data_IF_911095901768
#
_entry.id   IF_911095901768
#
_cell.length_a   1.000
_cell.length_b   1.000
_cell.length_c   1.000
_cell.angle_alpha   90.00
_cell.angle_beta   90.00
_cell.angle_gamma   90.00
#
_symmetry.space_group_name_H-M   'P 1'
#
loop_
_entity.id
_entity.type
_entity.pdbx_description
1 polymer ?
#
# COMPACT_ATOMS: atom_id res chain seq x y z
N UNK A 1 3.41 14.89 13.19
CA UNK A 1 4.15 14.18 12.50
C UNK A 1 3.27 13.42 11.40
N UNK A 2 2.94 14.18 10.17
CA UNK A 2 2.50 13.30 9.30
C UNK A 2 2.60 11.84 9.09
N UNK A 3 2.08 10.68 8.89
CA UNK A 3 2.42 9.43 8.41
C UNK A 3 2.18 9.49 6.75
N UNK A 4 3.22 9.41 5.98
CA UNK A 4 2.76 8.25 4.83
C UNK A 4 2.64 7.10 4.31
N UNK A 5 0.87 7.05 4.31
CA UNK A 5 0.61 5.50 4.19
C UNK A 5 0.48 5.64 2.71
N UNK A 6 0.75 4.88 2.06
CA UNK A 6 0.54 4.40 0.47
C UNK A 6 -0.38 2.83 0.43
N UNK A 7 -1.61 2.56 -0.20
CA UNK A 7 -2.26 1.39 -0.16
C UNK A 7 -2.17 1.39 -1.65
N UNK A 8 -1.24 0.53 -2.22
CA UNK A 8 -0.94 -0.09 -3.72
C UNK A 8 -1.33 -1.34 -4.43
N UNK A 9 -2.72 -1.39 -5.10
CA UNK A 9 -3.56 -2.21 -5.63
C UNK A 9 -3.66 -2.21 -7.03
N UNK A 10 -4.45 -3.16 -7.66
CA UNK A 10 -5.09 -2.83 -8.76
C UNK A 10 -6.71 -2.40 -8.01
N UNK A 11 -7.40 -2.02 -9.27
CA UNK A 11 -8.95 -0.89 -9.46
C UNK A 11 -9.83 -2.18 -8.56
N UNK A 12 -10.46 -2.61 -7.75
CA UNK A 12 -11.50 -2.75 -6.85
C UNK A 12 -11.36 -4.00 -6.43
N UNK A 13 -9.85 -4.16 -5.94
CA UNK A 13 -9.36 -5.13 -5.10
C UNK A 13 -10.13 -4.66 -3.71
N UNK A 14 -11.10 -5.98 -3.46
CA UNK A 14 -12.06 -6.01 -2.14
C UNK A 14 -10.92 -6.15 -0.98
N UNK A 15 -9.59 -6.77 -1.32
CA UNK A 15 -8.67 -6.36 0.32
C UNK A 15 -8.21 -5.37 0.37
N UNK A 16 -7.80 -4.48 -0.47
CA UNK A 16 -7.64 -3.20 -0.31
C UNK A 16 -8.57 -2.26 0.41
N UNK A 17 -9.50 -2.16 0.16
CA UNK A 17 -10.90 -1.46 0.88
C UNK A 17 -10.48 -1.97 2.44
N UNK A 18 -10.54 -3.60 2.64
CA UNK A 18 -10.56 -4.21 4.20
C UNK A 18 -8.90 -3.26 4.65
N UNK A 19 -8.09 -3.45 3.85
CA UNK A 19 -7.02 -3.28 4.51
C UNK A 19 -6.62 -1.84 4.54
N UNK A 20 -7.30 -0.56 4.18
CA UNK A 20 -7.58 0.55 4.61
C UNK A 20 -8.32 0.42 5.73
N UNK A 21 -9.78 0.12 5.38
CA UNK A 21 -9.91 0.25 7.43
C UNK A 21 -9.65 -0.42 8.08
N UNK A 22 -8.51 -1.30 8.15
CA UNK A 22 -7.71 -1.65 9.28
C UNK A 22 -7.09 -0.84 9.71
N UNK A 23 -6.05 -0.18 8.40
CA UNK A 23 -5.14 1.00 9.18
C UNK A 23 -5.79 1.57 9.81
N UNK A 24 -6.95 2.52 9.31
CA UNK A 24 -7.73 3.28 9.98
C UNK A 24 -8.11 3.16 11.57
N UNK A 25 -8.31 1.97 11.70
CA UNK A 25 -9.05 1.41 13.11
C UNK A 25 -7.81 1.29 13.83
N UNK A 26 -6.81 0.60 13.25
CA UNK A 26 -5.90 0.26 14.25
C UNK A 26 -5.19 1.60 14.50
N UNK A 27 -5.32 2.97 13.85
CA UNK A 27 -4.49 3.84 14.22
C UNK A 27 -5.33 4.92 15.00
N UNK A 28 -6.95 4.85 14.91
CA UNK A 28 -7.78 5.44 15.68
C UNK A 28 -7.33 5.00 17.71
N UNK A 29 -6.99 3.45 17.70
CA UNK A 29 -6.69 2.95 18.59
C UNK A 29 -5.30 3.85 19.64
N UNK A 30 -4.37 4.08 18.42
CA UNK A 30 -3.51 4.97 18.72
C UNK A 30 -3.44 5.97 18.98
N UNK A 31 -4.58 6.57 19.04
CA UNK A 31 -5.28 8.18 19.06
C UNK A 31 -4.11 8.96 17.47
N UNK A 32 -3.98 8.06 16.67
CA UNK A 32 -3.59 8.64 15.60
C UNK A 32 -4.80 8.98 14.70
N UNK A 33 -4.69 10.27 13.66
CA UNK A 33 -5.49 10.38 12.95
C UNK A 33 -4.23 10.26 11.55
N UNK A 34 -4.89 9.10 10.22
CA UNK A 34 -4.14 9.12 9.11
C UNK A 34 -5.59 8.87 8.40
N UNK A 35 -4.58 9.11 7.39
CA UNK A 35 -5.44 9.11 5.46
C UNK A 35 -4.79 8.54 4.82
N UNK A 36 -5.12 7.34 4.47
CA UNK A 36 -4.09 6.77 3.58
C UNK A 36 -4.89 6.47 2.25
N UNK A 37 -3.04 6.80 1.51
CA UNK A 37 -3.39 7.39 -0.13
C UNK A 37 -3.70 5.88 -0.74
N UNK A 38 -4.47 5.53 -1.74
CA UNK A 38 -4.87 4.90 -2.74
C UNK A 38 -4.02 5.05 -4.05
N UNK A 39 -3.24 4.05 -4.34
CA UNK A 39 -2.58 4.28 -5.47
C UNK A 39 -3.17 3.12 -6.21
N UNK A 40 -4.09 3.14 -7.56
CA UNK A 40 -4.76 2.27 -8.48
C UNK A 40 -3.14 1.81 -9.08
N UNK A 41 -2.97 0.73 -9.38
CA UNK A 41 -1.98 -0.08 -10.33
C UNK A 41 -2.96 -0.54 -11.43
N UNK A 42 -2.61 0.24 -12.35
CA UNK A 42 -3.06 -0.04 -14.26
C UNK A 42 -2.40 -0.66 -15.12
N UNK A 43 -0.57 -0.46 -15.20
CA UNK A 43 -0.10 -0.90 -16.36
C UNK A 43 0.83 -1.84 -15.10
N UNK A 44 1.87 -2.77 -15.99
CA UNK A 44 2.93 -3.16 -15.56
C UNK A 44 3.95 -1.94 -15.50
N UNK A 45 3.96 -0.68 -15.90
CA UNK A 45 5.23 -0.11 -15.66
C UNK A 45 4.76 1.32 -14.20
N UNK A 46 3.26 0.90 -14.26
CA UNK A 46 2.97 1.66 -12.64
C UNK A 46 3.31 0.25 -11.47
N UNK A 47 3.27 -1.02 -12.12
CA UNK A 47 3.89 -1.57 -10.57
C UNK A 47 5.11 -1.51 -10.36
N UNK A 48 6.22 -1.42 -11.33
CA UNK A 48 7.74 -0.86 -11.56
C UNK A 48 7.37 0.46 -10.77
N UNK A 49 7.08 1.30 -10.68
CA UNK A 49 7.00 3.18 -10.36
C UNK A 49 6.18 2.89 -9.22
N UNK A 50 5.59 1.92 -8.57
CA UNK A 50 4.80 1.82 -7.32
C UNK A 50 5.22 0.94 -6.72
N UNK A 51 6.32 0.17 -7.12
CA UNK A 51 6.85 -1.29 -6.71
C UNK A 51 6.05 -2.26 -5.84
N UNK A 52 4.55 -2.39 -6.60
CA UNK A 52 3.85 -3.01 -6.85
C UNK A 52 4.48 -5.18 -6.74
N UNK A 53 4.16 -5.53 -6.19
CA UNK A 53 4.96 -7.08 -5.60
C UNK A 53 3.52 -7.73 -5.50
N UNK A 54 2.44 -7.16 -5.14
CA UNK A 54 1.09 -7.82 -5.54
C UNK A 54 0.31 -7.28 -4.08
N UNK A 55 -1.25 -6.89 -4.75
CA UNK A 55 -1.94 -6.28 -3.81
C UNK A 55 -2.84 -6.73 -3.04
N UNK A 56 -3.02 -5.74 -2.21
CA UNK A 56 -2.63 -4.99 -1.81
C UNK A 56 -1.09 -5.07 -0.97
N UNK A 57 -0.05 -3.97 -1.85
CA UNK A 57 1.09 -3.50 -1.24
C UNK A 57 0.56 -2.41 -0.39
N UNK A 58 1.84 -2.17 0.68
CA UNK A 58 1.35 -1.35 1.47
C UNK A 58 2.73 -0.46 1.58
N UNK A 59 2.91 0.64 1.52
CA UNK A 59 4.23 1.58 2.16
C UNK A 59 4.02 2.53 3.00
N UNK A 60 4.89 2.68 4.36
CA UNK A 60 4.72 3.39 4.83
C UNK A 60 6.70 4.36 4.83
N UNK A 61 6.16 5.76 4.36
CA UNK A 61 7.05 6.82 4.70
C UNK A 61 7.97 6.02 3.14
N UNK A 62 7.22 5.64 2.07
CA UNK A 62 8.33 5.32 0.90
C UNK A 62 8.80 3.91 1.65
N UNK A 63 8.42 3.38 2.24
CA UNK A 63 9.64 1.83 2.32
C UNK A 63 7.92 0.92 2.38
N UNK A 64 7.77 -0.86 1.51
CA UNK A 64 7.41 -1.67 1.87
C UNK A 64 7.40 -1.80 3.61
N UNK A 65 6.23 -2.00 4.11
CA UNK A 65 6.27 -2.84 5.45
C UNK A 65 6.93 -4.43 5.62
N UNK A 66 7.03 -4.86 4.33
CA UNK A 66 7.32 -6.24 4.70
C UNK A 66 8.84 -5.98 3.93
N UNK A 67 9.67 -5.69 5.47
CA UNK A 67 11.34 -5.65 5.09
C UNK A 67 12.19 -6.45 3.29
N UNK A 68 11.33 -8.15 3.86
CA UNK A 68 12.42 -8.83 2.92
C UNK A 68 11.94 -8.46 1.63
N UNK A 69 10.78 -8.39 1.38
CA UNK A 69 10.36 -7.28 -0.20
C UNK A 69 11.08 -5.94 -0.70
N UNK A 70 11.67 -5.30 -0.23
CA UNK A 70 12.49 -4.25 -0.30
C UNK A 70 13.51 -4.30 -1.22
N UNK A 71 14.25 -5.41 -1.44
CA UNK A 71 15.40 -5.41 -2.56
C UNK A 71 14.81 -6.62 -3.93
N UNK A 72 13.83 -6.43 -3.85
CA UNK A 72 13.08 -6.98 -4.47
C UNK A 72 12.84 -6.46 -6.04
N UNK A 73 12.82 -6.49 -7.18
CA UNK A 73 12.57 -5.68 -8.71
C UNK A 73 11.98 -6.51 -9.10
N UNK A 74 11.19 -7.70 -8.56
CA UNK A 74 10.28 -8.07 -9.45
C UNK A 74 8.72 -8.11 -8.94
N UNK A 75 8.04 -7.19 -10.04
CA UNK A 75 7.02 -6.13 -9.78
C UNK A 75 5.68 -6.90 -10.90
N UNK A 76 4.32 -7.36 -10.48
CA UNK A 76 3.18 -7.87 -11.28
C UNK A 76 1.71 -6.94 -11.15
N UNK A 77 1.36 -7.71 -11.88
CA UNK A 77 -0.13 -7.37 -12.60
C UNK A 77 -0.81 -8.27 -12.25
N UNK A 78 -1.33 -8.84 -11.20
CA UNK A 78 -2.21 -9.94 -11.62
C UNK A 78 -3.04 -10.21 -10.53
#
# INVERSE_FOLDING_TARGET
MMIDIQVISLKNCGAAVKTIALIKKVAGKMGLEVDPEFIEVKTINDAYKYRHIGGPTIHINGLDIEPEVRGQNQFAIS
#
